data_IF_209682828961
#
_entry.id   IF_209682828961
#
_cell.length_a   1.000
_cell.length_b   1.000
_cell.length_c   1.000
_cell.angle_alpha   90.00
_cell.angle_beta   90.00
_cell.angle_gamma   90.00
#
_symmetry.space_group_name_H-M   'P 1'
#
loop_
_entity.id
_entity.type
_entity.pdbx_description
1 polymer ?
#
# COMPACT_ATOMS: atom_id res chain seq x y z
N UNK A 1 15.82 -4.47 5.90
CA UNK A 1 14.40 -3.87 5.43
C UNK A 1 14.05 -2.54 5.75
N UNK A 2 14.28 -1.99 6.93
CA UNK A 2 14.24 -0.40 7.20
C UNK A 2 15.04 0.41 6.21
N UNK A 3 16.06 -0.03 5.42
CA UNK A 3 16.84 0.95 4.33
C UNK A 3 15.72 0.64 2.87
N UNK A 4 14.86 -0.46 3.03
CA UNK A 4 14.11 -0.47 1.39
C UNK A 4 12.88 0.74 1.72
N UNK A 5 12.33 0.94 2.90
CA UNK A 5 10.96 1.51 2.97
C UNK A 5 11.54 2.87 2.53
N UNK A 6 12.44 3.67 3.28
CA UNK A 6 12.90 4.49 2.42
C UNK A 6 13.03 5.25 1.66
N UNK A 7 13.59 4.35 0.50
CA UNK A 7 13.81 4.25 -0.66
C UNK A 7 12.07 4.41 -1.63
N UNK A 8 11.11 3.49 -0.87
CA UNK A 8 9.70 3.47 -1.57
C UNK A 8 9.38 5.10 -1.02
N UNK A 9 9.00 5.19 0.22
CA UNK A 9 8.64 6.28 0.41
C UNK A 9 9.63 7.72 0.17
N UNK A 10 10.15 7.89 -0.45
CA UNK A 10 11.36 8.98 -1.37
C UNK A 10 11.27 9.00 -2.20
N UNK A 11 10.68 7.36 -3.52
CA UNK A 11 9.73 7.37 -4.65
C UNK A 11 8.46 8.04 -4.41
N UNK A 12 7.45 7.41 -3.18
CA UNK A 12 6.56 7.90 -3.08
C UNK A 12 5.84 9.22 -2.92
N UNK A 13 6.95 9.77 -2.33
CA UNK A 13 6.77 11.31 -2.61
C UNK A 13 6.78 12.26 -4.08
N UNK A 14 7.17 11.72 -4.72
CA UNK A 14 7.73 11.97 -6.28
C UNK A 14 6.16 10.86 -7.00
N UNK A 15 5.22 10.98 -5.86
CA UNK A 15 3.89 10.11 -6.70
C UNK A 15 4.16 9.02 -7.39
N UNK A 16 5.11 8.26 -7.52
CA UNK A 16 5.61 6.78 -8.26
C UNK A 16 4.69 5.79 -7.57
N UNK A 17 3.81 5.08 -8.58
CA UNK A 17 2.82 3.69 -8.26
C UNK A 17 3.35 3.02 -7.82
N UNK A 18 4.16 2.72 -7.90
CA UNK A 18 4.81 1.14 -7.81
C UNK A 18 5.64 1.14 -6.45
N UNK A 19 5.97 2.14 -5.99
CA UNK A 19 6.66 2.59 -4.99
C UNK A 19 5.56 2.87 -3.79
N UNK A 20 4.24 3.47 -3.97
CA UNK A 20 3.49 3.95 -3.28
C UNK A 20 2.79 2.34 -3.28
N UNK A 21 2.40 1.39 -4.24
CA UNK A 21 2.16 0.21 -4.03
C UNK A 21 3.21 -0.92 -2.79
N UNK A 22 4.46 -0.93 -3.12
CA UNK A 22 5.24 -1.77 -2.20
C UNK A 22 5.33 -1.04 -0.53
N UNK A 23 5.09 0.01 -0.45
CA UNK A 23 4.80 0.51 0.99
C UNK A 23 3.45 0.50 1.51
N UNK A 24 2.54 0.09 0.73
CA UNK A 24 1.42 -0.76 1.00
C UNK A 24 1.41 -2.25 1.57
N UNK A 25 2.13 -2.76 0.70
CA UNK A 25 2.85 -3.79 1.37
C UNK A 25 3.53 -4.03 2.37
N UNK A 26 4.46 -3.10 2.90
CA UNK A 26 5.29 -3.07 3.61
C UNK A 26 4.48 -3.12 5.12
N UNK A 27 3.30 -1.94 5.11
CA UNK A 27 2.37 -1.66 6.35
C UNK A 27 1.66 -2.90 6.15
N UNK A 28 1.04 -4.12 5.03
CA UNK A 28 0.16 -4.86 5.26
C UNK A 28 0.51 -5.54 6.04
N UNK A 29 2.13 -6.43 6.16
CA UNK A 29 2.83 -7.52 5.98
C UNK A 29 3.93 -6.99 7.34
N UNK A 30 3.64 -5.99 7.62
CA UNK A 30 4.95 -5.26 8.72
C UNK A 30 6.54 -5.77 7.88
N UNK A 31 6.21 -5.42 6.97
CA UNK A 31 7.85 -5.45 6.17
C UNK A 31 8.59 -4.25 6.46
N UNK A 32 10.00 -4.15 7.60
CA UNK A 32 10.46 -2.83 8.45
C UNK A 32 9.69 -1.87 8.58
N UNK A 33 8.26 -2.19 8.66
CA UNK A 33 7.24 -1.56 10.00
C UNK A 33 6.61 -2.02 10.55
N UNK A 34 5.95 -1.79 11.31
CA UNK A 34 4.65 -2.31 12.51
C UNK A 34 3.51 -2.18 11.09
N UNK A 35 2.45 -3.48 11.29
CA UNK A 35 1.58 -3.99 10.72
C UNK A 35 0.58 -2.62 10.55
N UNK A 36 0.08 -2.05 9.86
CA UNK A 36 -0.90 -1.47 9.71
C UNK A 36 -2.62 -1.18 8.67
N UNK A 37 -3.14 -2.11 8.52
CA UNK A 37 -3.90 -2.21 7.71
C UNK A 37 -4.86 -1.22 6.72
N UNK A 38 -4.70 0.16 7.46
CA UNK A 38 -5.55 1.44 7.33
C UNK A 38 -4.31 2.33 6.52
N UNK A 39 -3.59 2.05 6.94
CA UNK A 39 -2.08 2.66 6.27
C UNK A 39 -1.98 2.11 4.93
N UNK A 40 -2.03 0.34 4.78
CA UNK A 40 -1.62 -0.34 3.86
C UNK A 40 -2.81 -0.21 2.48
N UNK A 41 -4.12 0.12 2.80
CA UNK A 41 -5.46 0.51 2.04
C UNK A 41 -5.08 1.88 1.75
N UNK A 42 -4.81 3.06 2.38
CA UNK A 42 -4.63 3.97 2.20
C UNK A 42 -3.57 4.26 0.50
N UNK A 43 -2.57 3.52 0.89
CA UNK A 43 -1.18 3.79 -0.27
C UNK A 43 -1.81 2.51 -1.42
N UNK A 44 -2.24 1.45 -0.79
CA UNK A 44 -2.91 1.07 -2.29
C UNK A 44 -3.92 1.41 -3.16
N UNK A 45 -4.99 2.58 -2.54
CA UNK A 45 -6.16 3.51 -3.17
C UNK A 45 -5.23 4.51 -4.13
N UNK A 46 -4.02 5.44 -3.42
CA UNK A 46 -3.51 6.26 -4.06
C UNK A 46 -2.80 5.73 -4.96
N UNK A 47 -1.87 4.70 -4.95
CA UNK A 47 -1.53 3.99 -6.04
C UNK A 47 -2.56 3.09 -7.13
N UNK A 48 -4.02 2.87 -6.38
CA UNK A 48 -4.71 2.08 -7.48
C UNK A 48 -5.10 3.23 -8.65
N UNK A 49 -5.23 4.61 -7.98
CA UNK A 49 -6.09 5.56 -8.49
C UNK A 49 -4.99 6.09 -9.38
N UNK A 50 -3.93 6.13 -10.03
CA UNK A 50 -2.71 6.05 -11.01
C UNK A 50 -2.97 4.49 -11.82
N UNK A 51 -3.78 3.68 -11.78
CA UNK A 51 -3.91 2.94 -12.58
C UNK A 51 -2.78 1.43 -11.98
N UNK A 52 -2.31 1.53 -11.06
CA UNK A 52 -1.54 0.55 -10.71
C UNK A 52 -2.80 -0.93 -10.42
N UNK A 53 -2.50 -1.77 -11.46
CA UNK A 53 -2.95 -2.82 -11.71
C UNK A 53 -2.72 -3.79 -10.19
N UNK A 54 -1.84 -3.82 -9.79
CA UNK A 54 -1.36 -4.97 -8.30
C UNK A 54 -2.13 -4.22 -7.17
N UNK A 55 -2.32 -2.57 -7.27
CA UNK A 55 -2.85 -1.97 -6.02
C UNK A 55 -4.13 -2.29 -6.09
N UNK A 56 -5.25 -2.11 -7.35
CA UNK A 56 -6.55 -2.70 -7.82
C UNK A 56 -7.27 -3.74 -7.30
N UNK A 57 -5.68 -4.58 -7.39
CA UNK A 57 -6.37 -6.03 -7.41
C UNK A 57 -6.03 -6.12 -5.15
N UNK A 58 -4.82 -5.51 -5.05
CA UNK A 58 -5.50 -5.47 -3.02
C UNK A 58 -6.33 -4.77 -2.62
N UNK A 59 -6.82 -3.69 -3.27
CA UNK A 59 -7.64 -2.78 -2.83
C UNK A 59 -9.23 -3.59 -2.96
N UNK A 60 -9.40 -4.82 -3.88
CA UNK A 60 -10.29 -5.28 -4.17
C UNK A 60 -10.15 -6.35 -3.01
N UNK A 61 -9.19 -6.95 -2.73
CA UNK A 61 -9.21 -7.68 -1.17
C UNK A 61 -9.48 -7.27 0.13
N UNK A 62 -8.96 -5.10 -0.23
CA UNK A 62 -9.22 -4.77 0.95
C UNK A 62 -11.10 -4.94 1.44
N UNK A 63 -11.15 -4.10 0.42
CA UNK A 63 -13.13 -4.39 0.62
C UNK A 63 -13.72 -5.86 0.58
N UNK A 64 -12.95 -6.98 0.24
CA UNK A 64 -13.50 -8.39 0.17
C UNK A 64 -13.38 -8.65 1.83
N UNK A 65 -12.25 -8.60 2.37
CA UNK A 65 -11.56 -9.24 3.46
C UNK A 65 -11.80 -7.98 4.58
N UNK A 66 -12.06 -6.74 4.67
CA UNK A 66 -12.44 -5.55 5.23
C UNK A 66 -11.09 -5.32 6.20
N UNK A 67 -9.55 -5.15 4.99
CA UNK A 67 -9.04 -5.11 5.56
C UNK A 67 -8.57 -3.15 5.50
N UNK A 68 -8.65 -2.71 6.94
CA UNK A 68 -8.29 -1.16 6.67
C UNK A 68 -9.45 -0.26 6.45
N UNK A 69 -10.25 -0.88 5.61
CA UNK A 69 -12.12 0.05 5.43
C UNK A 69 -12.86 -1.58 5.05
N UNK A 70 -14.38 -0.52 5.82
CA UNK A 70 -14.77 -1.90 5.85
C UNK A 70 -15.14 -2.81 4.64
N UNK A 71 -16.11 -4.04 4.63
CA UNK A 71 -16.47 -4.86 3.68
C UNK A 71 -17.38 -4.27 2.91
N UNK A 72 -17.11 -4.57 1.73
CA UNK A 72 -18.15 -4.12 0.46
C UNK A 72 -17.80 -5.30 -0.32
#
# INVERSE_FOLDING_TARGET
MEKAIKYYELSAKQDNSVALYYLGMCYEKGYGTEMNTTKAFQYYEKSSNQGNSFAQNNLGMCYEFGKGVPRN
#
